data_IF_396390719088
#
_entry.id   IF_396390719088
#
_cell.length_a   1.000
_cell.length_b   1.000
_cell.length_c   1.000
_cell.angle_alpha   90.00
_cell.angle_beta   90.00
_cell.angle_gamma   90.00
#
_symmetry.space_group_name_H-M   'P 1'
#
loop_
_entity.id
_entity.type
_entity.pdbx_description
1 polymer ?
#
# COMPACT_ATOMS: atom_id res chain seq x y z
N UNK A 1 16.78 10.10 -16.00
CA UNK A 1 15.87 10.08 -15.77
C UNK A 1 15.18 8.50 -15.70
N UNK A 2 14.31 8.59 -14.45
CA UNK A 2 13.79 7.67 -13.64
C UNK A 2 12.68 7.04 -14.60
N UNK A 3 12.35 5.89 -14.68
CA UNK A 3 11.35 5.38 -15.74
C UNK A 3 10.01 5.50 -14.72
N UNK A 4 8.72 5.22 -15.33
CA UNK A 4 7.52 5.58 -14.37
C UNK A 4 7.14 5.45 -13.82
N UNK A 5 7.42 3.50 -13.73
CA UNK A 5 7.27 2.65 -12.75
C UNK A 5 8.25 2.75 -11.52
N UNK A 6 9.50 3.30 -11.73
CA UNK A 6 10.44 3.47 -10.36
C UNK A 6 9.74 4.98 -10.10
N UNK A 7 9.10 5.49 -10.28
CA UNK A 7 8.55 6.94 -9.67
C UNK A 7 7.14 6.50 -8.92
N UNK A 8 6.60 5.93 -9.61
CA UNK A 8 5.27 5.43 -8.78
C UNK A 8 5.44 4.65 -7.68
N UNK A 9 6.07 3.53 -8.00
CA UNK A 9 6.98 2.55 -6.88
C UNK A 9 7.44 3.28 -5.60
N UNK A 10 7.92 4.40 -6.12
CA UNK A 10 8.79 5.17 -5.07
C UNK A 10 7.82 5.93 -4.06
N UNK A 11 6.73 6.87 -5.06
CA UNK A 11 5.62 7.53 -4.28
C UNK A 11 4.55 6.83 -3.63
N UNK A 12 4.34 5.22 -3.99
CA UNK A 12 3.51 4.39 -3.62
C UNK A 12 3.93 3.73 -2.14
N UNK A 13 5.11 3.64 -2.24
CA UNK A 13 6.33 2.61 -1.28
C UNK A 13 5.98 4.27 0.10
N UNK A 14 6.90 5.31 -0.51
CA UNK A 14 6.76 6.15 0.60
C UNK A 14 5.33 6.77 1.43
N UNK A 15 4.37 6.86 0.53
CA UNK A 15 2.75 7.13 0.93
C UNK A 15 2.70 6.43 2.11
N UNK A 16 2.48 4.95 2.05
CA UNK A 16 2.30 3.55 2.62
C UNK A 16 3.38 3.48 3.90
N UNK A 17 4.54 3.82 3.74
CA UNK A 17 5.09 4.39 4.58
C UNK A 17 4.67 5.01 5.95
N UNK A 18 4.08 6.29 5.57
CA UNK A 18 3.91 7.22 6.05
C UNK A 18 2.80 7.28 6.92
N UNK A 19 1.48 6.83 6.19
CA UNK A 19 0.38 6.75 6.03
C UNK A 19 0.32 5.38 7.14
N UNK A 20 1.03 4.05 7.26
CA UNK A 20 1.18 2.82 8.15
C UNK A 20 1.82 3.18 9.36
N UNK A 21 2.67 3.99 9.41
CA UNK A 21 2.78 4.22 10.62
C UNK A 21 1.90 5.51 11.53
N UNK A 22 1.41 6.43 10.70
CA UNK A 22 0.66 7.51 10.80
C UNK A 22 -0.69 7.36 11.38
N UNK A 23 -1.02 5.65 11.04
CA UNK A 23 -2.31 5.03 11.44
C UNK A 23 -2.25 4.19 12.38
N UNK A 24 -0.83 3.51 12.71
CA UNK A 24 -0.48 3.30 13.69
C UNK A 24 -0.24 3.30 14.95
N UNK A 25 -0.41 5.14 15.14
CA UNK A 25 0.04 6.07 15.96
C UNK A 25 -1.51 6.31 16.07
N UNK A 26 -2.45 6.16 15.36
CA UNK A 26 -3.73 7.07 15.39
C UNK A 26 -4.70 5.43 15.97
N UNK A 27 -4.25 4.39 15.80
CA UNK A 27 -4.72 3.17 16.43
C UNK A 27 -4.43 3.31 18.02
N UNK A 28 -3.10 3.52 18.42
CA UNK A 28 -2.83 3.30 19.94
C UNK A 28 -3.44 4.34 20.08
N UNK A 29 -3.30 5.13 19.68
CA UNK A 29 -3.98 6.02 21.04
C UNK A 29 -6.04 6.15 20.66
N UNK A 30 -6.17 5.57 19.76
CA UNK A 30 -7.98 5.48 20.19
C UNK A 30 -8.24 4.03 21.06
N UNK A 31 -6.94 2.98 21.41
CA UNK A 31 -7.23 1.96 22.08
C UNK A 31 -6.83 2.34 23.65
N UNK A 32 -5.32 3.48 24.12
CA UNK A 32 -5.20 4.03 24.87
C UNK A 32 -6.47 5.05 25.58
N UNK A 33 -7.00 6.19 24.99
CA UNK A 33 -7.59 6.97 24.70
C UNK A 33 -8.95 6.91 24.53
N UNK A 34 -9.74 5.75 24.44
CA UNK A 34 -10.95 5.41 23.92
C UNK A 34 -11.60 6.79 22.88
N UNK A 35 -10.87 7.39 22.18
CA UNK A 35 -11.64 8.47 21.51
C UNK A 35 -11.18 8.39 20.18
N UNK A 36 -12.08 9.27 19.05
CA UNK A 36 -11.77 9.59 17.76
C UNK A 36 -12.49 8.17 17.24
N UNK A 37 -12.26 8.21 15.67
CA UNK A 37 -12.55 6.91 14.88
C UNK A 37 -12.45 5.63 15.41
N UNK A 38 -11.22 5.84 16.28
CA UNK A 38 -11.06 4.31 16.51
C UNK A 38 -11.31 3.98 17.87
N UNK A 39 -11.92 4.82 18.59
CA UNK A 39 -12.35 4.66 20.46
C UNK A 39 -12.96 3.40 20.85
N UNK A 40 -13.40 2.58 19.46
CA UNK A 40 -13.71 1.11 19.60
C UNK A 40 -12.49 0.19 20.11
N UNK A 41 -11.08 0.39 19.75
CA UNK A 41 -10.42 -0.75 19.99
C UNK A 41 -9.78 -0.08 21.43
N UNK A 42 -10.19 0.57 22.33
CA UNK A 42 -9.92 0.69 23.48
C UNK A 42 -10.68 -0.52 24.34
N UNK A 43 -12.02 -0.84 23.71
CA UNK A 43 -12.20 -2.08 24.66
C UNK A 43 -12.37 -3.71 23.41
N UNK A 44 -12.21 -3.74 21.88
CA UNK A 44 -11.13 -4.39 21.22
C UNK A 44 -9.97 -4.96 21.46
N UNK A 45 -9.47 -5.41 22.16
CA UNK A 45 -7.71 -5.74 22.50
C UNK A 45 -6.92 -6.42 21.30
N UNK A 46 -8.21 -7.10 20.50
CA UNK A 46 -7.96 -8.37 19.37
C UNK A 46 -7.74 -7.01 18.02
N UNK A 47 -8.99 -6.47 18.11
CA UNK A 47 -8.98 -5.28 16.96
C UNK A 47 -7.73 -4.73 16.40
N UNK A 48 -7.62 -4.05 18.11
CA UNK A 48 -6.25 -3.37 18.05
C UNK A 48 -4.85 -3.97 17.58
N UNK A 49 -4.78 -5.25 18.20
CA UNK A 49 -3.38 -5.62 17.74
C UNK A 49 -3.70 -6.25 15.89
N UNK A 50 -4.63 -6.87 15.86
CA UNK A 50 -5.08 -7.05 13.98
C UNK A 50 -4.64 -5.89 13.37
N UNK A 51 -4.83 -4.75 13.74
CA UNK A 51 -4.71 -3.08 12.95
C UNK A 51 -3.35 -2.58 12.97
N UNK A 52 -2.92 -3.02 14.32
CA UNK A 52 -1.36 -2.48 14.23
C UNK A 52 -0.53 -3.95 13.69
N UNK A 53 -0.81 -5.00 13.33
CA UNK A 53 0.10 -5.57 12.55
C UNK A 53 -0.36 -4.98 10.96
N UNK A 54 -1.59 -4.90 10.56
CA UNK A 54 -1.74 -4.83 8.92
C UNK A 54 -1.09 -3.30 9.23
N UNK A 55 -0.94 -2.17 9.58
CA UNK A 55 -0.18 -1.26 9.71
C UNK A 55 0.88 -0.83 9.44
N UNK A 56 1.94 -1.97 10.39
CA UNK A 56 3.82 -2.16 10.56
C UNK A 56 3.54 -2.88 9.02
N UNK A 57 2.68 -3.71 8.80
CA UNK A 57 3.13 -4.70 7.68
C UNK A 57 3.14 -4.04 6.59
N UNK A 58 1.99 -3.19 5.90
CA UNK A 58 1.72 -1.96 4.86
C UNK A 58 3.27 -1.68 4.66
N UNK A 59 3.79 -0.35 5.96
CA UNK A 59 4.92 0.23 6.09
C UNK A 59 5.97 -0.94 5.42
N UNK A 60 6.45 -2.00 5.76
CA UNK A 60 7.18 -2.99 5.60
C UNK A 60 7.50 -2.90 4.23
N UNK A 61 5.89 -3.55 3.71
CA UNK A 61 5.86 -3.87 1.87
C UNK A 61 6.13 -2.31 1.21
N UNK A 62 5.85 -1.53 2.06
CA UNK A 62 6.02 0.12 1.00
C UNK A 62 7.74 0.34 1.34
N UNK A 63 8.37 0.38 2.36
CA UNK A 63 9.71 -0.16 2.39
C UNK A 63 10.78 -0.82 1.65
N UNK A 64 9.73 -1.91 1.23
CA UNK A 64 10.44 -3.29 -0.15
C UNK A 64 10.13 -2.56 -1.12
N UNK A 65 8.97 -2.11 -1.47
CA UNK A 65 9.18 -2.00 -2.93
C UNK A 65 9.61 -0.14 -3.33
N UNK A 66 10.04 0.38 -2.27
CA UNK A 66 11.34 1.49 -2.22
C UNK A 66 12.64 0.90 -2.44
N UNK A 67 12.81 0.03 -1.70
CA UNK A 67 14.29 -0.13 -1.91
C UNK A 67 14.42 -0.99 -3.15
N UNK A 68 13.29 -1.98 -3.67
CA UNK A 68 13.10 -2.84 -5.17
C UNK A 68 13.61 -1.70 -6.48
N UNK A 69 13.02 -0.84 -6.23
CA UNK A 69 13.45 0.24 -7.15
C UNK A 69 15.41 0.95 -7.04
N UNK A 70 15.77 0.75 -6.27
CA UNK A 70 17.51 0.50 -6.25
C UNK A 70 18.36 -0.82 -6.81
N UNK A 71 17.78 -1.93 -7.30
CA UNK A 71 18.20 -3.36 -7.14
C UNK A 71 17.35 -4.20 -8.20
N UNK A 72 16.53 -4.02 -8.23
CA UNK A 72 15.75 -4.96 -9.32
C UNK A 72 15.36 -4.70 -10.70
N UNK A 73 16.00 -5.57 -11.87
CA UNK A 73 15.71 -5.24 -13.03
C UNK A 73 14.30 -5.20 -13.97
N UNK A 74 13.40 -5.58 -13.01
CA UNK A 74 12.19 -5.77 -13.21
C UNK A 74 11.20 -5.60 -12.26
N UNK A 75 10.39 -4.55 -12.17
CA UNK A 75 9.49 -3.97 -11.33
C UNK A 75 8.08 -3.79 -11.13
N UNK A 76 7.82 -5.44 -12.31
CA UNK A 76 6.21 -5.96 -12.23
C UNK A 76 6.38 -6.84 -11.24
N UNK A 77 6.65 -7.44 -10.67
CA UNK A 77 6.48 -8.25 -9.30
C UNK A 77 6.51 -7.67 -8.17
N UNK A 78 6.66 -6.12 -8.12
CA UNK A 78 6.66 -5.44 -7.04
C UNK A 78 5.39 -4.40 -6.80
N UNK A 79 5.14 -4.61 -8.49
CA UNK A 79 3.76 -4.26 -9.21
C UNK A 79 2.72 -5.19 -8.30
N UNK A 80 2.64 -6.53 -8.71
CA UNK A 80 2.17 -7.48 -8.20
C UNK A 80 1.77 -7.19 -6.36
N UNK A 81 3.04 -7.22 -5.92
CA UNK A 81 2.57 -7.25 -5.00
C UNK A 81 2.07 -6.02 -3.91
N UNK A 82 2.09 -4.52 -4.42
CA UNK A 82 1.06 -3.81 -4.33
C UNK A 82 -0.10 -3.88 -4.58
N UNK A 83 -0.36 -4.43 -5.87
CA UNK A 83 -2.03 -5.17 -5.68
C UNK A 83 -2.46 -6.38 -4.33
N UNK A 84 -1.68 -7.17 -4.61
CA UNK A 84 -1.99 -7.95 -3.60
C UNK A 84 -1.83 -7.37 -1.72
N UNK A 85 -1.37 -7.00 -1.43
CA UNK A 85 -1.36 -5.57 -0.24
C UNK A 85 -2.06 -5.17 -0.09
N UNK A 86 -3.21 -4.24 -1.25
CA UNK A 86 -4.38 -3.90 -0.86
C UNK A 86 -5.49 -4.38 -0.87
N UNK A 87 -5.50 -5.45 -1.94
CA UNK A 87 -7.02 -6.58 -2.44
C UNK A 87 -7.04 -6.72 -0.88
N UNK A 88 -6.91 -7.36 0.36
CA UNK A 88 -7.54 -8.15 1.50
C UNK A 88 -8.21 -6.77 2.09
N UNK A 89 -7.47 -5.88 2.40
CA UNK A 89 -8.16 -4.60 2.93
C UNK A 89 -9.10 -3.70 2.13
N UNK A 90 -9.35 -4.09 0.65
CA UNK A 90 -10.22 -3.54 -0.40
C UNK A 90 -11.63 -4.76 0.14
N UNK A 91 -11.04 -5.75 -0.02
CA UNK A 91 -11.92 -6.99 -0.21
C UNK A 91 -12.98 -6.76 1.64
N UNK A 92 -12.47 -6.70 2.66
CA UNK A 92 -13.22 -6.45 4.14
C UNK A 92 -13.72 -5.40 4.03
N UNK A 93 -12.62 -4.26 3.37
CA UNK A 93 -13.45 -2.81 3.18
C UNK A 93 -15.49 -2.42 3.03
N UNK A 94 -15.31 -3.42 1.55
CA UNK A 94 -16.62 -4.31 0.90
C UNK A 94 -17.39 -4.84 1.47
N UNK A 95 -16.67 -5.42 2.23
CA UNK A 95 -17.63 -6.81 3.35
C UNK A 95 -18.59 -5.70 4.14
N UNK A 96 -17.37 -5.53 5.04
CA UNK A 96 -18.13 -4.84 6.12
C UNK A 96 -18.72 -3.50 5.92
N UNK A 97 -19.10 -3.04 4.80
CA UNK A 97 -19.44 -1.58 4.41
C UNK A 97 -20.37 -0.67 5.66
N UNK A 98 -21.33 -2.03 5.59
CA UNK A 98 -23.15 -0.93 6.36
C UNK A 98 -22.44 -1.09 7.95
N UNK A 99 -21.47 -1.95 8.49
CA UNK A 99 -20.77 -1.90 9.93
C UNK A 99 -20.18 -0.69 9.96
N UNK A 100 -19.45 -0.89 9.14
CA UNK A 100 -18.36 0.84 9.04
C UNK A 100 -19.10 2.29 9.26
N UNK A 101 -20.33 2.57 8.43
CA UNK A 101 -20.93 3.14 8.18
C UNK A 101 -22.02 3.53 9.18
N UNK A 102 -22.41 2.25 10.30
CA UNK A 102 -22.83 2.79 11.17
C UNK A 102 -22.40 2.99 12.16
N UNK A 103 -20.82 2.67 12.23
CA UNK A 103 -20.42 2.76 13.32
C UNK A 103 -19.24 4.42 13.40
N UNK A 104 -19.76 5.05 11.93
CA UNK A 104 -19.03 6.36 11.92
C UNK A 104 -17.54 5.99 11.51
N UNK A 105 -16.85 4.97 10.67
CA UNK A 105 -15.61 4.61 10.63
C UNK A 105 -15.86 5.10 9.13
N UNK A 106 -14.31 6.02 9.15
CA UNK A 106 -14.26 6.66 7.54
C UNK A 106 -14.39 5.34 5.91
N UNK A 107 -15.08 5.80 5.54
CA UNK A 107 -15.40 4.59 4.58
C UNK A 107 -13.88 5.35 3.23
N UNK A 108 -13.72 6.64 3.70
CA UNK A 108 -12.50 7.28 2.41
C UNK A 108 -11.18 5.94 2.08
N UNK A 109 -11.19 4.64 3.05
CA UNK A 109 -10.43 3.61 2.51
C UNK A 109 -10.59 3.16 1.54
N UNK A 110 -12.20 2.59 1.07
CA UNK A 110 -12.28 2.01 -0.09
C UNK A 110 -11.49 2.59 -1.24
N UNK A 111 -12.23 4.12 -1.33
CA UNK A 111 -11.49 4.84 -2.74
C UNK A 111 -9.92 4.74 -2.78
N UNK A 112 -9.34 4.87 -1.40
CA UNK A 112 -7.88 4.59 -1.74
C UNK A 112 -7.33 3.37 -1.82
N UNK A 113 -7.84 2.32 -1.47
CA UNK A 113 -7.47 1.09 -1.73
C UNK A 113 -7.82 0.65 -3.34
N UNK A 114 -9.09 0.82 -3.68
CA UNK A 114 -9.34 1.02 -5.32
C UNK A 114 -8.25 1.28 -6.12
N UNK A 115 -7.87 2.54 -5.73
CA UNK A 115 -7.15 4.13 -6.73
C UNK A 115 -5.99 2.84 -6.55
N UNK A 116 -5.05 2.63 -5.76
CA UNK A 116 -4.05 2.06 -5.63
C UNK A 116 -3.99 0.78 -6.27
N UNK A 117 -5.12 -0.22 -6.13
CA UNK A 117 -4.97 -1.64 -7.19
C UNK A 117 -5.18 -1.31 -8.24
N UNK A 118 -5.78 -0.33 -8.61
CA UNK A 118 -5.91 0.35 -9.99
C UNK A 118 -4.54 0.48 -10.81
N UNK A 119 -3.97 1.54 -10.21
CA UNK A 119 -2.75 2.36 -10.82
C UNK A 119 -1.75 1.09 -10.46
N UNK A 120 -1.71 -0.01 -9.51
CA UNK A 120 -0.61 -0.94 -9.25
C UNK A 120 -1.03 -2.26 -10.81
N UNK A 121 -2.07 -1.95 -10.71
CA UNK A 121 -2.45 -3.05 -11.76
C UNK A 121 -2.32 -2.23 -13.47
N UNK A 122 -2.11 -1.44 -13.64
CA UNK A 122 -1.89 -0.45 -14.90
C UNK A 122 -0.70 -0.16 -14.88
N UNK A 123 0.55 -0.29 -14.31
CA UNK A 123 1.90 -0.16 -14.12
C UNK A 123 2.29 -1.54 -14.74
N UNK A 124 1.19 -2.77 -13.68
CA UNK A 124 1.90 -4.54 -13.90
C UNK A 124 1.64 -4.29 -15.26
N UNK A 125 1.08 -4.02 -16.49
CA UNK A 125 0.63 -4.28 -17.34
C UNK A 125 1.77 -3.42 -18.90
N UNK A 126 1.71 -1.99 -18.10
CA UNK A 126 1.70 -1.00 -19.54
C UNK A 126 3.61 -0.54 -18.76
N UNK A 127 3.55 -0.20 -17.12
CA UNK A 127 4.89 0.80 -16.83
C UNK A 127 5.98 0.18 -17.43
N UNK A 128 6.06 -0.93 -18.04
CA UNK A 128 7.71 -1.63 -18.36
C UNK A 128 7.91 -1.18 -20.20
N UNK A 129 7.00 0.22 -20.75
CA UNK A 129 7.88 0.40 -22.15
C UNK A 129 8.72 0.38 -21.91
N UNK A 130 9.83 -0.09 -22.63
CA UNK A 130 11.66 0.03 -23.00
C UNK A 130 11.90 1.13 -23.51
N UNK A 131 12.97 2.13 -22.94
CA UNK A 131 13.24 3.21 -23.29
C UNK A 131 14.17 2.53 -24.65
N UNK A 132 14.17 3.03 -26.35
CA UNK A 132 14.97 2.95 -26.92
C UNK A 132 16.30 2.57 -26.94
N UNK A 133 16.92 3.17 -25.83
CA UNK A 133 18.70 2.67 -25.59
C UNK A 133 18.62 1.22 -25.02
N UNK A 134 17.82 0.34 -24.21
CA UNK A 134 18.47 -0.62 -23.26
C UNK A 134 18.37 -1.84 -24.10
N UNK A 135 17.79 -1.99 -25.66
CA UNK A 135 18.01 -2.78 -26.28
C UNK A 135 19.11 -2.85 -27.51
N UNK A 136 20.05 -1.76 -27.07
CA UNK A 136 21.48 -1.82 -27.62
C UNK A 136 22.53 -2.46 -26.77
N UNK A 137 22.27 -2.10 -25.58
CA UNK A 137 23.61 -3.16 -24.42
C UNK A 137 23.47 -4.67 -24.02
N UNK A 138 21.69 -5.18 -24.78
CA UNK A 138 21.80 -6.12 -24.61
C UNK A 138 22.61 -7.33 -25.31
N UNK A 139 22.65 -6.81 -26.43
CA UNK A 139 23.74 -7.26 -28.03
C UNK A 139 25.03 -6.68 -27.87
N UNK A 140 25.43 -6.25 -27.92
CA UNK A 140 27.29 -5.84 -27.35
C UNK A 140 27.74 -6.87 -26.97
N UNK A 141 27.86 -7.69 -27.08
CA UNK A 141 29.10 -8.58 -26.41
C UNK A 141 30.94 -7.98 -26.63
N UNK A 142 30.75 -7.27 -25.37
CA UNK A 142 32.63 -6.64 -25.45
C UNK A 142 33.15 -6.99 -24.08
#
# INVERSE_FOLDING_TARGET
>A
MFSKSVVFLRFHGTFVIILGCAMSIAATIGHLKAAGPLAVLGQDVAGYVGLMQAYILIAVIGLSMWGATMRTRSLRLWHLCGVLAHLPAFVLTLMFWNWMVDNGIPTAAIYMHGSFIVAETCFFFFGQIPIKGERRMATDPR
#
